data_IF_662841061817
#
_entry.id   IF_662841061817
#
_cell.length_a   1.000
_cell.length_b   1.000
_cell.length_c   1.000
_cell.angle_alpha   90.00
_cell.angle_beta   90.00
_cell.angle_gamma   90.00
#
_symmetry.space_group_name_H-M   'P 1'
#
loop_
_entity.id
_entity.type
_entity.pdbx_description
1 polymer ?
#
# COMPACT_ATOMS: atom_id res chain seq x y z
N UNK A 1 12.87 -38.37 -33.77
CA UNK A 1 13.00 -37.20 -33.99
C UNK A 1 13.13 -36.51 -32.41
N UNK A 2 14.05 -35.97 -31.84
CA UNK A 2 14.93 -35.45 -30.34
C UNK A 2 14.25 -33.72 -30.57
N UNK A 3 13.09 -33.81 -29.75
CA UNK A 3 12.86 -32.64 -29.22
C UNK A 3 13.82 -31.67 -28.96
N UNK A 4 14.28 -30.75 -29.02
CA UNK A 4 15.49 -30.12 -28.24
C UNK A 4 14.66 -29.20 -27.38
N UNK A 5 14.30 -29.24 -26.43
CA UNK A 5 13.69 -28.42 -25.40
C UNK A 5 15.44 -27.27 -25.11
N UNK A 6 14.99 -26.41 -25.90
CA UNK A 6 15.95 -25.41 -25.56
C UNK A 6 15.24 -24.26 -24.78
N UNK A 7 15.68 -24.17 -22.94
CA UNK A 7 15.49 -23.07 -22.51
C UNK A 7 16.14 -22.00 -23.02
N UNK A 8 14.92 -20.75 -23.66
CA UNK A 8 15.32 -19.41 -23.79
C UNK A 8 16.38 -18.58 -22.67
N UNK A 9 17.55 -18.29 -23.15
CA UNK A 9 18.01 -17.22 -22.23
C UNK A 9 17.29 -15.86 -22.97
N UNK A 10 17.04 -15.19 -21.61
CA UNK A 10 16.41 -13.97 -21.48
C UNK A 10 17.51 -13.29 -21.14
N UNK A 11 18.15 -12.05 -21.94
CA UNK A 11 19.41 -11.18 -21.14
C UNK A 11 18.41 -10.12 -20.80
N UNK A 12 18.47 -9.91 -19.96
CA UNK A 12 17.69 -8.51 -18.95
C UNK A 12 18.95 -7.63 -18.86
N UNK A 13 18.76 -6.08 -19.27
CA UNK A 13 19.23 -4.88 -19.05
C UNK A 13 18.06 -4.24 -17.74
N UNK A 14 18.55 -3.44 -17.33
CA UNK A 14 18.63 -2.77 -16.32
C UNK A 14 18.04 -1.06 -17.16
N UNK A 15 17.34 -1.03 -17.40
CA UNK A 15 16.91 -0.02 -18.29
C UNK A 15 17.32 1.67 -17.39
N UNK A 16 16.13 1.61 -16.16
CA UNK A 16 16.41 2.78 -15.19
C UNK A 16 16.56 1.96 -13.65
N UNK A 17 17.70 2.58 -12.80
CA UNK A 17 17.77 2.22 -11.45
C UNK A 17 16.50 3.29 -10.72
N UNK A 18 15.48 3.03 -9.88
CA UNK A 18 15.48 3.99 -9.50
C UNK A 18 15.51 4.02 -7.61
N UNK A 19 15.55 3.09 -7.52
CA UNK A 19 15.59 2.89 -5.69
C UNK A 19 17.29 3.37 -5.40
N UNK A 20 18.73 3.49 -6.11
CA UNK A 20 19.57 4.44 -5.73
C UNK A 20 18.98 5.59 -5.24
N UNK A 21 18.38 6.35 -6.15
CA UNK A 21 17.91 7.92 -5.84
C UNK A 21 17.56 8.50 -4.58
N UNK A 22 17.25 7.22 -3.87
CA UNK A 22 16.61 7.02 -2.29
C UNK A 22 17.57 6.65 -1.38
N UNK A 23 18.61 6.17 -1.59
CA UNK A 23 19.87 5.83 -0.48
C UNK A 23 20.30 6.47 0.97
N UNK A 24 19.70 7.83 0.34
CA UNK A 24 20.17 9.09 1.22
C UNK A 24 19.34 8.80 2.39
N UNK A 25 17.95 8.30 1.76
CA UNK A 25 16.34 8.37 2.63
C UNK A 25 15.94 7.35 3.39
N UNK A 26 16.22 6.88 4.47
CA UNK A 26 15.79 5.75 4.76
C UNK A 26 14.47 5.79 5.24
N UNK A 27 13.56 6.54 4.94
CA UNK A 27 11.99 6.33 5.16
C UNK A 27 11.72 5.85 3.66
N UNK A 28 12.05 6.49 2.56
CA UNK A 28 11.81 6.44 1.19
C UNK A 28 12.08 5.24 0.85
N UNK A 29 13.46 4.36 1.44
CA UNK A 29 14.23 3.49 1.20
C UNK A 29 13.53 1.83 1.74
N UNK A 30 13.05 2.29 3.06
CA UNK A 30 11.95 1.81 3.55
C UNK A 30 10.89 1.27 3.15
N UNK A 31 10.14 2.28 2.64
CA UNK A 31 8.75 2.04 1.45
C UNK A 31 9.24 1.22 0.30
N UNK A 32 10.39 1.29 -0.26
CA UNK A 32 10.48 1.01 -1.26
C UNK A 32 10.42 -0.27 -1.70
N UNK A 33 11.42 -1.07 -0.07
CA UNK A 33 11.12 -2.38 0.43
C UNK A 33 9.48 -2.95 0.85
N UNK A 34 9.34 -2.03 1.37
CA UNK A 34 7.49 -2.32 1.56
C UNK A 34 6.47 -2.69 0.55
N UNK A 35 6.42 -1.93 -0.26
CA UNK A 35 6.09 -1.78 -1.79
C UNK A 35 6.13 -2.65 -2.43
N UNK A 36 7.21 -3.22 -2.44
CA UNK A 36 7.84 -4.04 -3.56
C UNK A 36 7.93 -5.53 -2.84
N UNK A 37 8.05 -5.56 -1.42
CA UNK A 37 7.65 -7.64 -1.04
C UNK A 37 5.76 -7.42 -1.21
N UNK A 38 5.13 -6.15 -1.05
CA UNK A 38 3.65 -6.50 -0.77
C UNK A 38 3.15 -6.87 -2.30
N UNK A 39 3.73 -6.24 -3.66
CA UNK A 39 3.85 -7.10 -4.46
C UNK A 39 4.01 -8.11 -4.73
N UNK A 40 5.61 -8.99 -4.38
CA UNK A 40 5.85 -9.72 -4.96
C UNK A 40 4.98 -11.51 -4.07
N UNK A 41 4.33 -11.14 -2.74
CA UNK A 41 3.49 -12.22 -2.17
C UNK A 41 2.22 -11.57 -2.78
N UNK A 42 1.44 -10.68 -3.08
CA UNK A 42 -0.01 -11.00 -3.67
C UNK A 42 0.00 -11.10 -5.28
N UNK A 43 0.87 -10.90 -5.86
CA UNK A 43 0.48 -11.27 -7.21
C UNK A 43 1.47 -12.19 -8.05
N UNK A 44 0.79 -13.24 -8.31
CA UNK A 44 1.07 -14.49 -9.20
C UNK A 44 2.55 -13.89 -10.16
N UNK A 45 3.46 -15.15 -9.93
CA UNK A 45 4.61 -14.84 -10.53
C UNK A 45 4.31 -15.40 -12.33
N UNK A 46 5.36 -14.81 -12.84
CA UNK A 46 5.17 -14.94 -14.54
C UNK A 46 3.75 -14.39 -14.91
N UNK A 47 3.02 -14.06 -14.39
CA UNK A 47 1.94 -13.05 -15.18
C UNK A 47 2.04 -11.99 -15.37
N UNK A 48 1.82 -11.54 -17.26
CA UNK A 48 1.78 -10.48 -17.75
C UNK A 48 0.51 -9.60 -16.98
N UNK A 49 0.76 -8.09 -15.80
CA UNK A 49 0.08 -7.63 -15.62
C UNK A 49 0.48 -6.19 -15.90
N UNK A 50 -0.10 -5.41 -16.33
CA UNK A 50 -0.25 -4.02 -17.24
C UNK A 50 -0.67 -3.37 -16.09
N UNK A 51 -1.73 -3.31 -15.35
CA UNK A 51 -2.09 -2.66 -13.81
C UNK A 51 -1.05 -2.48 -13.04
N UNK A 52 -0.81 -3.71 -12.75
CA UNK A 52 0.64 -3.73 -11.70
C UNK A 52 1.81 -2.91 -12.02
N UNK A 53 2.26 -3.03 -13.05
CA UNK A 53 3.58 -2.55 -13.57
C UNK A 53 2.69 -0.85 -13.76
N UNK A 54 2.19 -0.18 -14.16
CA UNK A 54 1.81 0.57 -14.28
C UNK A 54 1.96 1.60 -12.55
N UNK A 55 1.07 0.70 -11.65
CA UNK A 55 0.77 1.16 -10.40
C UNK A 55 2.28 0.94 -9.48
N UNK A 56 3.37 0.25 -10.18
CA UNK A 56 4.69 0.18 -10.03
C UNK A 56 5.42 1.57 -10.07
N UNK A 57 5.21 1.75 -11.42
CA UNK A 57 6.05 3.07 -12.03
C UNK A 57 5.17 4.43 -11.36
N UNK A 58 3.81 4.36 -11.00
CA UNK A 58 3.16 5.49 -10.33
C UNK A 58 3.78 5.89 -8.65
N UNK A 59 3.69 4.45 -8.04
CA UNK A 59 4.67 4.59 -7.02
C UNK A 59 6.31 5.51 -6.65
N UNK A 60 6.67 5.33 -7.97
CA UNK A 60 7.99 6.09 -8.20
C UNK A 60 7.69 7.88 -8.31
N UNK A 61 6.73 7.60 -8.52
CA UNK A 61 6.04 9.62 -8.70
C UNK A 61 5.73 9.68 -7.16
N UNK A 62 5.11 8.74 -6.80
CA UNK A 62 4.34 9.18 -5.53
C UNK A 62 5.70 9.59 -4.19
N UNK A 63 6.71 9.22 -4.44
CA UNK A 63 8.04 9.16 -3.48
C UNK A 63 8.38 10.72 -4.28
N UNK A 64 8.15 11.26 -5.01
CA UNK A 64 8.82 12.61 -5.00
C UNK A 64 8.03 13.47 -4.40
N UNK A 65 6.83 13.64 -4.04
CA UNK A 65 5.52 14.62 -3.42
C UNK A 65 5.57 14.76 -1.79
N UNK A 66 5.68 16.03 -1.84
CA UNK A 66 5.55 16.53 -0.39
C UNK A 66 4.44 15.38 0.85
N UNK A 67 3.27 14.99 -0.04
CA UNK A 67 2.49 14.10 1.25
C UNK A 67 2.83 12.49 0.18
N UNK A 68 3.63 12.22 0.13
CA UNK A 68 3.97 10.59 0.00
C UNK A 68 3.85 9.61 0.93
N UNK A 69 3.72 10.03 1.79
CA UNK A 69 3.04 9.02 2.78
C UNK A 69 1.84 8.48 2.40
N UNK A 70 1.05 10.10 2.67
CA UNK A 70 -0.33 10.22 2.53
C UNK A 70 -0.73 9.03 0.98
N UNK A 71 0.18 9.58 0.01
CA UNK A 71 -0.02 8.77 -1.30
C UNK A 71 0.46 7.43 -1.28
N UNK A 72 1.24 7.08 -0.54
CA UNK A 72 1.09 5.66 -0.13
C UNK A 72 0.23 4.47 0.18
N UNK A 73 -0.21 5.21 1.46
CA UNK A 73 -1.82 4.39 1.88
C UNK A 73 -2.26 4.18 0.81
N UNK A 74 -2.63 5.23 0.23
CA UNK A 74 -3.82 5.52 -1.24
C UNK A 74 -3.43 4.26 -1.83
N UNK A 75 -1.67 4.50 -2.19
CA UNK A 75 -1.44 3.25 -3.10
C UNK A 75 -1.57 1.69 -2.57
N UNK A 76 -1.28 1.68 -1.45
CA UNK A 76 -1.70 0.23 -1.35
C UNK A 76 -2.55 -0.11 -1.02
N UNK A 77 -4.28 0.71 -1.26
CA UNK A 77 -5.33 0.48 -1.72
C UNK A 77 -6.07 0.76 -2.56
N UNK A 78 -5.14 1.01 -3.93
CA UNK A 78 -4.99 0.73 -4.64
C UNK A 78 -4.71 -0.69 -5.49
N UNK A 79 -3.62 -1.00 -5.13
CA UNK A 79 -3.09 -2.30 -5.14
C UNK A 79 -3.73 -3.58 -4.55
N UNK A 80 -4.42 -3.19 -3.44
CA UNK A 80 -5.54 -4.53 -3.03
C UNK A 80 -7.05 -4.42 -4.02
N UNK A 81 -7.40 -3.32 -4.47
CA UNK A 81 -8.49 -3.00 -5.37
C UNK A 81 -8.08 -3.46 -6.92
N UNK A 82 -6.93 -3.81 -7.14
CA UNK A 82 -6.55 -4.24 -8.11
C UNK A 82 -6.28 -6.06 -8.55
N UNK A 83 -6.62 -6.43 -7.03
CA UNK A 83 -6.07 -7.62 -7.28
C UNK A 83 -7.71 -8.15 -6.38
N UNK A 84 -8.73 -7.36 -6.24
CA UNK A 84 -10.12 -7.49 -6.41
C UNK A 84 -10.62 -7.67 -4.80
N UNK A 85 -9.68 -6.81 -3.81
CA UNK A 85 -10.23 -6.49 -2.26
C UNK A 85 -10.52 -5.06 -2.36
N UNK A 86 -11.21 -4.40 -2.74
CA UNK A 86 -12.15 -3.53 -2.03
C UNK A 86 -12.29 -3.00 -1.03
N UNK A 87 -11.51 -2.24 -0.87
CA UNK A 87 -11.95 -1.48 0.23
C UNK A 87 -12.79 -0.28 0.45
N UNK A 88 -14.18 -0.38 0.74
CA UNK A 88 -14.96 0.62 0.30
C UNK A 88 -15.14 1.22 2.35
N UNK A 89 -14.72 2.06 2.25
CA UNK A 89 -14.59 2.88 3.68
C UNK A 89 -16.01 3.39 3.54
N UNK A 90 -16.66 3.93 2.73
CA UNK A 90 -17.47 4.19 3.26
C UNK A 90 -19.26 3.52 3.89
N UNK A 91 -18.93 2.68 3.57
CA UNK A 91 -19.72 1.40 3.98
C UNK A 91 -19.54 0.90 5.56
N UNK A 92 -18.49 1.08 6.27
CA UNK A 92 -17.94 0.83 7.24
C UNK A 92 -17.90 1.71 8.22
N UNK A 93 -18.36 3.33 7.94
CA UNK A 93 -18.10 3.90 8.90
C UNK A 93 -19.58 4.87 9.01
N UNK A 94 -19.74 5.54 10.15
CA UNK A 94 -20.57 6.70 10.40
C UNK A 94 -19.81 8.07 10.38
N UNK A 95 -20.49 8.85 9.90
CA UNK A 95 -20.01 10.02 9.58
C UNK A 95 -20.68 10.58 11.28
N UNK A 96 -20.13 11.63 11.88
CA UNK A 96 -20.37 12.47 12.89
C UNK A 96 -19.60 13.47 12.78
N UNK A 97 -20.13 14.97 13.07
CA UNK A 97 -20.10 16.17 13.29
C UNK A 97 -20.10 16.53 15.01
N UNK A 98 -18.46 16.81 14.91
CA UNK A 98 -17.73 17.27 16.64
C UNK A 98 -17.53 18.38 16.32
N UNK A 99 -17.59 19.08 17.41
CA UNK A 99 -16.97 20.79 17.64
C UNK A 99 -16.75 21.26 15.86
N UNK A 100 -17.78 21.03 14.91
CA UNK A 100 -17.80 21.82 13.93
C UNK A 100 -16.67 20.91 12.73
N UNK A 101 -16.20 19.63 13.28
CA UNK A 101 -15.51 18.72 12.43
C UNK A 101 -16.12 17.87 11.95
N UNK A 102 -15.94 17.29 10.62
CA UNK A 102 -16.54 16.01 10.41
C UNK A 102 -15.20 14.71 10.44
N UNK A 103 -15.91 13.66 11.68
CA UNK A 103 -15.01 12.51 11.80
C UNK A 103 -16.07 11.60 11.19
N UNK A 104 -15.73 10.53 10.98
CA UNK A 104 -15.72 9.15 10.88
C UNK A 104 -14.98 8.29 11.59
N UNK A 105 -16.27 7.24 12.25
CA UNK A 105 -16.32 6.63 13.21
C UNK A 105 -16.56 4.93 12.52
N UNK A 106 -15.86 4.15 12.76
CA UNK A 106 -16.14 2.64 12.41
C UNK A 106 -17.24 2.30 13.42
N UNK A 107 -18.38 1.97 12.42
CA UNK A 107 -19.57 0.97 12.56
C UNK A 107 -19.39 -0.30 13.58
N UNK A 108 -17.98 -0.77 13.45
CA UNK A 108 -18.01 -2.17 14.71
C UNK A 108 -18.33 -1.90 16.17
N UNK A 109 -19.38 -2.90 16.59
CA UNK A 109 -19.91 -2.81 17.90
C UNK A 109 -18.96 -2.74 19.13
N UNK A 110 -17.91 -3.60 18.80
CA UNK A 110 -16.69 -3.88 19.22
C UNK A 110 -15.38 -2.89 19.74
N UNK A 111 -15.04 -1.78 18.69
CA UNK A 111 -14.19 -1.17 18.32
C UNK A 111 -14.64 0.31 17.85
N UNK A 112 -14.94 0.69 18.21
CA UNK A 112 -15.12 2.43 17.92
C UNK A 112 -13.87 3.13 17.22
N UNK A 113 -12.76 3.00 16.16
CA UNK A 113 -11.82 3.04 15.60
C UNK A 113 -12.19 4.86 15.07
N UNK A 114 -11.59 5.75 15.36
CA UNK A 114 -11.67 7.67 14.01
C UNK A 114 -10.79 6.79 12.84
N UNK A 115 -11.72 6.81 11.62
CA UNK A 115 -11.38 6.38 10.60
C UNK A 115 -10.97 8.11 9.98
N UNK A 116 -9.07 8.21 9.38
CA UNK A 116 -8.98 9.31 8.66
C UNK A 116 -9.51 9.77 7.42
N UNK A 117 -10.24 10.74 7.75
CA UNK A 117 -11.02 11.41 7.20
C UNK A 117 -10.38 11.46 5.35
N UNK A 118 -9.24 11.20 5.00
CA UNK A 118 -8.55 11.09 3.85
C UNK A 118 -8.44 10.16 3.07
N UNK A 119 -9.15 9.29 4.23
CA UNK A 119 -9.28 7.57 3.62
C UNK A 119 -10.83 7.58 3.18
N UNK A 120 -11.75 8.81 2.94
CA UNK A 120 -13.11 8.66 2.77
C UNK A 120 -12.97 10.01 2.15
N UNK A 121 -13.03 10.74 2.25
CA UNK A 121 -12.56 12.14 1.47
C UNK A 121 -11.42 12.46 1.05
N UNK A 122 -11.34 12.28 0.01
CA UNK A 122 -9.88 12.96 -0.48
C UNK A 122 -9.18 14.36 -0.79
N UNK A 123 -9.13 14.89 0.56
CA UNK A 123 -9.17 15.82 0.67
C UNK A 123 -7.79 16.28 0.54
N UNK A 124 -7.25 17.75 0.20
CA UNK A 124 -5.98 17.81 0.32
C UNK A 124 -5.40 18.42 1.90
N UNK A 125 -6.50 18.71 3.20
CA UNK A 125 -5.51 18.82 3.69
C UNK A 125 -4.24 18.32 4.41
N UNK A 126 -3.66 19.22 5.60
CA UNK A 126 -2.32 18.61 5.83
C UNK A 126 -2.76 17.88 6.75
N UNK A 127 -2.32 16.50 7.08
CA UNK A 127 -2.54 15.53 7.98
C UNK A 127 -1.21 15.73 8.56
N UNK A 128 -0.98 14.93 10.20
CA UNK A 128 -0.49 14.58 10.77
C UNK A 128 0.05 13.46 10.61
N UNK A 129 1.47 13.26 11.21
CA UNK A 129 1.97 11.79 11.42
C UNK A 129 1.17 10.93 12.08
N UNK A 130 0.78 11.11 13.62
CA UNK A 130 -0.12 10.25 13.94
C UNK A 130 -1.42 9.80 13.11
N UNK A 131 -2.27 10.33 12.41
CA UNK A 131 -3.27 10.26 11.47
C UNK A 131 -3.19 9.45 10.75
N UNK A 132 -1.48 9.75 9.86
CA UNK A 132 -0.77 8.85 8.74
C UNK A 132 -0.90 7.55 9.19
N UNK A 133 -0.14 7.29 10.59
CA UNK A 133 0.28 5.71 11.37
C UNK A 133 -0.93 5.33 11.40
N UNK A 134 -2.04 6.02 11.98
CA UNK A 134 -3.54 5.21 12.36
C UNK A 134 -3.89 4.79 10.96
N UNK A 135 -3.94 5.73 9.89
CA UNK A 135 -4.26 4.98 8.53
C UNK A 135 -3.31 3.40 7.87
N UNK A 136 -1.96 3.78 8.29
CA UNK A 136 -1.13 2.73 8.04
C UNK A 136 -1.42 1.35 8.68
N UNK A 137 -2.17 1.47 10.01
CA UNK A 137 -2.58 0.73 11.05
C UNK A 137 -3.68 -0.06 10.53
N UNK A 138 -4.74 0.60 10.01
CA UNK A 138 -6.16 0.68 9.59
C UNK A 138 -6.01 -0.24 8.53
N UNK A 139 -5.41 0.12 7.21
CA UNK A 139 -5.12 -0.65 6.07
C UNK A 139 -4.27 -2.12 6.67
N UNK A 140 -3.22 -1.77 7.14
CA UNK A 140 -3.01 -3.14 7.77
C UNK A 140 -3.11 -3.76 8.13
N UNK A 141 -4.43 -4.05 9.23
CA UNK A 141 -5.40 -4.75 9.84
C UNK A 141 -6.71 -5.27 8.42
N UNK A 142 -6.76 -4.38 7.87
CA UNK A 142 -7.41 -4.87 6.44
C UNK A 142 -6.87 -6.16 5.54
N UNK A 143 -5.52 -5.77 5.49
CA UNK A 143 -4.38 -6.42 4.51
C UNK A 143 -4.24 -7.83 5.05
N UNK A 144 -3.86 -7.90 6.89
CA UNK A 144 -3.81 -9.06 7.53
C UNK A 144 -5.30 -10.07 7.77
N UNK A 145 -6.61 -9.41 8.10
CA UNK A 145 -7.37 -10.03 8.15
C UNK A 145 -8.42 -10.32 6.59
N UNK A 146 -8.10 -9.98 5.81
CA UNK A 146 -8.86 -9.98 4.56
C UNK A 146 -7.87 -10.66 3.63
N UNK A 147 -6.73 -10.39 3.41
CA UNK A 147 -6.01 -11.11 2.40
C UNK A 147 -4.71 -11.88 2.64
N UNK A 148 -4.51 -11.79 3.81
CA UNK A 148 -2.73 -12.26 3.88
C UNK A 148 -3.23 -13.99 4.68
N UNK A 149 -4.14 -13.63 6.01
CA UNK A 149 -4.93 -14.92 6.12
C UNK A 149 -5.58 -15.98 5.63
N UNK A 150 -6.78 -15.48 5.28
CA UNK A 150 -7.12 -16.34 4.16
C UNK A 150 -6.29 -17.36 3.03
N UNK A 151 -5.19 -16.57 3.07
CA UNK A 151 -4.57 -17.09 1.86
C UNK A 151 -3.11 -17.91 2.27
N UNK A 152 -3.64 -17.95 4.13
CA UNK A 152 -1.96 -18.50 4.86
C UNK A 152 -0.60 -17.80 4.48
N UNK A 153 -0.94 -16.31 4.18
CA UNK A 153 0.04 -15.45 4.31
C UNK A 153 0.71 -14.83 5.35
N UNK A 154 1.55 -13.96 5.79
CA UNK A 154 1.62 -13.07 6.80
C UNK A 154 2.23 -11.72 6.40
N UNK A 155 2.26 -11.15 6.95
CA UNK A 155 2.17 -9.93 7.24
C UNK A 155 4.23 -9.85 6.97
N UNK A 156 4.70 -9.12 5.99
CA UNK A 156 5.75 -8.95 5.40
C UNK A 156 6.71 -7.76 6.47
N UNK A 157 7.79 -8.45 7.15
CA UNK A 157 8.39 -7.76 8.25
C UNK A 157 9.01 -6.14 7.40
N UNK A 158 9.06 -6.10 6.11
CA UNK A 158 9.27 -5.10 4.97
C UNK A 158 8.33 -4.09 5.83
N UNK A 159 7.15 -4.20 5.81
CA UNK A 159 6.19 -3.67 5.92
C UNK A 159 6.03 -2.60 7.21
N UNK A 160 6.23 -3.61 8.35
CA UNK A 160 6.22 -3.49 10.14
C UNK A 160 7.97 -2.44 10.18
N UNK A 161 8.78 -2.76 9.39
CA UNK A 161 10.02 -2.00 9.74
C UNK A 161 9.70 -0.46 8.60
N UNK A 162 9.19 -0.60 7.53
CA UNK A 162 8.59 0.96 7.04
C UNK A 162 7.98 1.71 7.99
N UNK A 163 6.70 1.16 8.42
CA UNK A 163 5.91 1.63 10.07
C UNK A 163 6.89 2.25 11.08
N UNK A 164 7.79 1.36 11.63
CA UNK A 164 8.92 1.83 12.33
C UNK A 164 9.74 2.75 12.21
N UNK A 165 10.32 3.14 10.64
CA UNK A 165 11.20 3.99 10.62
C UNK A 165 10.71 5.51 10.53
N UNK A 166 8.88 5.51 10.36
CA UNK A 166 7.89 7.03 11.13
C UNK A 166 8.07 7.48 12.06
N UNK A 167 8.11 6.64 12.96
CA UNK A 167 8.01 7.11 14.19
C UNK A 167 8.98 7.52 15.09
#
# INVERSE_FOLDING_TARGET
SKSENRIGFFKVEIEQALSPLYFDNQQKLSCINSAMNLIKILTADFQKNEKIFKLIEDFYQILKSDYWIKNYVLWELELFKLLGYDLVFENLVEKKIIDNKTQYISKSLTNKKIIPNFLIDQNNESIDLETLLNALRIVGDFLEKTILKPNNLTQPLSRLHFINTLK
#
